data_IF_502870693941
#
_entry.id   IF_502870693941
#
_cell.length_a   1.000
_cell.length_b   1.000
_cell.length_c   1.000
_cell.angle_alpha   90.00
_cell.angle_beta   90.00
_cell.angle_gamma   90.00
#
_symmetry.space_group_name_H-M   'P 1'
#
loop_
_entity.id
_entity.type
_entity.pdbx_description
1 polymer ?
#
# COMPACT_ATOMS: atom_id res chain seq x y z
N UNK A 1 -12.21 0.84 -5.52
CA UNK A 1 -11.60 1.55 -6.13
C UNK A 1 -10.74 2.79 -5.66
N UNK A 2 -9.62 3.47 -6.68
CA UNK A 2 -9.18 4.65 -6.56
C UNK A 2 -9.32 5.98 -7.02
N UNK A 3 -10.08 6.86 -6.57
CA UNK A 3 -10.42 8.23 -7.19
C UNK A 3 -9.47 9.25 -7.24
N UNK A 4 -9.44 10.02 -7.49
CA UNK A 4 -8.53 11.33 -8.05
C UNK A 4 -9.65 12.21 -8.12
N UNK A 5 -9.49 13.14 -7.45
CA UNK A 5 -10.83 14.29 -7.13
C UNK A 5 -9.46 15.91 -7.17
N UNK A 6 -10.78 17.01 -7.28
CA UNK A 6 -9.90 18.52 -7.96
C UNK A 6 -11.14 19.04 -6.61
N UNK A 7 -10.34 19.71 -5.94
CA UNK A 7 -11.22 20.59 -5.05
C UNK A 7 -11.60 21.75 -5.21
N UNK A 8 -13.00 21.91 -5.54
CA UNK A 8 -14.03 22.69 -5.48
C UNK A 8 -13.84 24.34 -4.76
N UNK A 9 -14.52 25.03 -5.16
CA UNK A 9 -14.50 26.93 -3.99
C UNK A 9 -15.02 26.38 -3.04
N UNK A 10 -16.26 25.76 -2.68
CA UNK A 10 -16.72 25.14 -2.01
C UNK A 10 -16.07 24.07 -0.83
N UNK A 11 -15.04 23.71 -1.03
CA UNK A 11 -14.37 22.83 -0.51
C UNK A 11 -14.92 21.29 -0.88
N UNK A 12 -15.35 21.30 -1.79
CA UNK A 12 -15.92 19.92 -2.10
C UNK A 12 -15.49 19.17 -3.14
N UNK A 13 -14.91 17.73 -3.19
CA UNK A 13 -14.09 17.15 -4.64
C UNK A 13 -14.87 16.63 -5.31
N UNK A 14 -14.73 17.26 -6.84
CA UNK A 14 -15.01 16.30 -7.89
C UNK A 14 -14.09 15.95 -8.33
N UNK A 15 -14.59 14.52 -8.68
CA UNK A 15 -13.84 13.27 -9.06
C UNK A 15 -13.55 13.11 -10.88
N UNK A 16 -12.50 13.62 -10.87
CA UNK A 16 -11.72 13.79 -12.33
C UNK A 16 -11.46 12.56 -12.97
N UNK A 17 -11.09 11.44 -11.99
CA UNK A 17 -10.25 10.13 -12.84
C UNK A 17 -10.89 8.89 -11.46
N UNK A 18 -11.15 7.80 -12.52
CA UNK A 18 -11.49 6.78 -10.99
C UNK A 18 -11.27 5.38 -11.78
N UNK A 19 -10.38 4.37 -11.41
CA UNK A 19 -10.04 3.31 -12.08
C UNK A 19 -11.20 2.16 -12.01
N UNK A 20 -11.30 1.38 -13.05
CA UNK A 20 -12.06 0.88 -13.42
C UNK A 20 -12.35 -0.28 -12.57
N UNK A 21 -12.09 -0.87 -11.68
CA UNK A 21 -11.94 -1.71 -10.44
C UNK A 21 -11.08 -1.28 -9.11
N UNK A 22 -11.35 -2.42 -8.26
CA UNK A 22 -10.27 -2.56 -7.33
C UNK A 22 -8.93 -2.37 -7.66
N UNK A 23 -8.04 -1.77 -6.56
CA UNK A 23 -6.28 -1.60 -6.86
C UNK A 23 -5.76 -2.32 -5.42
N UNK A 24 -5.41 -3.65 -5.48
CA UNK A 24 -4.74 -4.38 -4.43
C UNK A 24 -4.13 -2.93 -3.73
N UNK A 25 -3.80 -2.49 -2.54
CA UNK A 25 -2.69 -1.87 -1.75
C UNK A 25 -1.83 -2.11 -1.64
N UNK A 26 -0.57 -1.82 -1.76
CA UNK A 26 1.07 -2.25 -1.45
C UNK A 26 1.38 -1.33 -0.14
N UNK A 27 1.52 -2.25 0.42
CA UNK A 27 2.05 -1.69 1.99
C UNK A 27 3.09 -0.86 1.96
N UNK A 28 4.57 -1.15 1.12
CA UNK A 28 5.79 -1.01 0.28
C UNK A 28 6.14 -0.60 -0.77
N UNK A 29 7.28 0.28 -0.51
CA UNK A 29 7.51 0.94 -1.86
C UNK A 29 8.77 -0.29 -2.71
N UNK A 30 8.47 -0.21 -3.84
CA UNK A 30 9.64 -1.02 -4.53
C UNK A 30 10.71 -0.44 -4.98
N UNK A 31 10.80 1.03 -4.93
CA UNK A 31 11.40 2.14 -5.09
C UNK A 31 12.68 2.41 -3.65
N UNK A 32 12.10 2.55 -2.52
CA UNK A 32 13.20 2.57 -1.36
C UNK A 32 13.71 1.34 -1.20
N UNK A 33 15.22 1.35 -0.63
CA UNK A 33 15.60 0.17 -1.08
C UNK A 33 15.58 -0.54 0.32
N UNK A 34 15.01 0.22 1.46
CA UNK A 34 14.65 -0.08 2.72
C UNK A 34 13.35 -1.41 3.02
N UNK A 35 12.32 -0.62 2.05
CA UNK A 35 11.09 -1.10 1.86
C UNK A 35 10.68 -1.99 0.40
N UNK A 36 11.73 -2.07 -0.18
CA UNK A 36 11.86 -2.88 -1.32
C UNK A 36 11.95 -4.75 -1.01
N UNK A 37 12.96 -4.96 -0.39
CA UNK A 37 12.16 -6.81 0.21
C UNK A 37 11.08 -6.75 0.92
N UNK A 38 10.63 -5.88 1.30
CA UNK A 38 9.45 -6.21 2.16
C UNK A 38 7.76 -6.25 1.75
N UNK A 39 7.36 -7.30 1.56
CA UNK A 39 5.70 -7.44 1.56
C UNK A 39 4.72 -7.24 2.45
N UNK A 40 3.51 -7.26 2.56
CA UNK A 40 2.38 -7.31 3.56
C UNK A 40 1.64 -8.29 3.44
N UNK A 41 1.62 -9.46 3.87
CA UNK A 41 0.80 -10.35 3.96
C UNK A 41 -0.18 -10.66 5.32
N UNK A 42 -1.47 -10.04 5.45
CA UNK A 42 -1.72 -10.15 6.91
C UNK A 42 -2.79 -11.80 7.23
N UNK A 43 -2.66 -12.31 5.80
CA UNK A 43 -3.50 -13.36 5.54
C UNK A 43 -3.17 -14.92 6.01
N UNK A 44 -1.75 -15.02 4.97
CA UNK A 44 -0.98 -16.56 5.18
C UNK A 44 0.07 -16.10 5.95
N UNK A 45 1.25 -15.31 6.24
CA UNK A 45 2.21 -14.77 6.43
C UNK A 45 2.18 -14.27 7.99
N UNK A 46 0.55 -13.74 8.14
CA UNK A 46 0.53 -12.83 9.59
C UNK A 46 1.39 -11.94 9.89
N UNK A 47 1.83 -11.35 8.80
CA UNK A 47 2.92 -10.51 9.23
C UNK A 47 2.62 -9.34 7.59
N UNK A 48 3.11 -7.87 8.53
CA UNK A 48 2.80 -6.61 7.49
C UNK A 48 4.35 -6.33 6.81
N UNK A 49 5.51 -6.52 7.43
CA UNK A 49 6.78 -6.50 6.83
C UNK A 49 7.87 -7.87 6.71
N UNK A 50 6.92 -8.57 5.86
CA UNK A 50 7.75 -9.57 5.82
C UNK A 50 8.44 -9.72 4.55
N UNK A 51 9.79 -9.71 4.79
CA UNK A 51 11.47 -9.50 4.03
C UNK A 51 11.22 -10.83 2.98
N UNK A 52 11.03 -10.96 1.86
CA UNK A 52 11.27 -11.82 1.00
C UNK A 52 12.38 -12.21 0.48
N UNK A 53 13.81 -11.48 1.10
CA UNK A 53 14.87 -12.27 1.03
C UNK A 53 15.50 -12.98 2.05
N UNK A 54 15.09 -12.58 3.20
CA UNK A 54 15.54 -13.01 4.40
C UNK A 54 14.63 -14.29 4.96
N UNK A 55 13.70 -14.12 4.28
CA UNK A 55 12.46 -14.83 4.68
C UNK A 55 11.51 -14.79 6.20
N UNK A 56 11.91 -13.71 6.98
CA UNK A 56 10.91 -13.40 8.04
C UNK A 56 10.64 -12.11 8.57
N UNK A 57 9.43 -12.66 9.65
CA UNK A 57 8.64 -10.88 9.43
C UNK A 57 9.60 -10.05 10.62
N UNK A 58 9.83 -8.74 9.50
CA UNK A 58 10.68 -7.74 10.75
C UNK A 58 10.17 -6.36 11.41
N UNK A 59 10.51 -6.41 12.62
CA UNK A 59 9.74 -5.28 13.19
C UNK A 59 8.55 -6.19 14.39
N UNK A 60 8.26 -7.44 14.45
CA UNK A 60 7.68 -8.16 15.60
C UNK A 60 8.78 -8.24 16.42
N UNK A 61 9.24 -7.13 17.08
CA UNK A 61 10.01 -6.86 18.19
C UNK A 61 9.03 -6.59 19.45
N UNK A 62 8.07 -7.39 20.53
CA UNK A 62 8.24 -7.88 21.90
C UNK A 62 6.60 -8.68 21.87
#
# INVERSE_FOLDING_TARGET
PVLIGEIQADGQFEIVSQTDDLVPGDAWSDFLPESKPLKADWVELKCGNYNTETKTCVGSAS
#
